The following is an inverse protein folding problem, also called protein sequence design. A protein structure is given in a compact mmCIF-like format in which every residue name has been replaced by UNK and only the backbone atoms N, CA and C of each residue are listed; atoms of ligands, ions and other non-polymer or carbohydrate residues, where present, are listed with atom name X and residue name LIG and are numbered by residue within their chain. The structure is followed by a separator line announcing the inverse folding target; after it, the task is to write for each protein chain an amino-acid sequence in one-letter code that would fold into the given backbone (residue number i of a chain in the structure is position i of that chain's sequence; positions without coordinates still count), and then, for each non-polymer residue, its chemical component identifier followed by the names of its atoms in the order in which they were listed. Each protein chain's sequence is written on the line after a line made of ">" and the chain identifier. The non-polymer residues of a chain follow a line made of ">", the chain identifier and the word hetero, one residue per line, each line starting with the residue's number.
data_IF_223783429319
#
_entry.id   IF_223783429319
#
_cell.length_a   1.000
_cell.length_b   1.000
_cell.length_c   1.000
_cell.angle_alpha   90.00
_cell.angle_beta   90.00
_cell.angle_gamma   90.00
#
_symmetry.space_group_name_H-M   'P 1'
#
loop_
_entity.id
_entity.type
_entity.pdbx_description
1 polymer ?
#
# COMPACT_ATOMS: atom_id res chain seq x y z
N UNK A 1 -4.04 1.87 34.53
CA UNK A 1 -3.04 1.77 33.24
C UNK A 1 -2.04 2.37 34.07
N UNK A 2 -0.98 2.04 33.35
CA UNK A 2 0.47 2.37 34.35
C UNK A 2 1.25 3.38 33.60
N UNK A 3 1.19 4.83 34.45
CA UNK A 3 1.83 6.46 34.26
C UNK A 3 3.27 6.10 33.23
N UNK A 4 4.08 5.17 33.85
CA UNK A 4 5.32 4.97 32.49
C UNK A 4 5.19 4.27 31.21
N UNK A 5 3.63 3.62 30.71
CA UNK A 5 3.01 3.37 29.12
C UNK A 5 3.09 4.43 28.93
N UNK A 6 1.99 5.36 29.31
CA UNK A 6 1.55 6.78 28.66
C UNK A 6 2.97 7.49 28.44
N UNK A 7 3.89 7.51 29.70
CA UNK A 7 5.38 8.38 29.35
C UNK A 7 5.79 8.15 28.45
N UNK A 8 6.61 6.94 28.13
CA UNK A 8 6.55 5.94 26.83
C UNK A 8 6.29 6.55 25.75
N UNK A 9 4.86 6.05 25.51
CA UNK A 9 4.32 6.15 24.12
C UNK A 9 4.35 7.94 23.64
N UNK A 10 4.07 8.60 24.69
CA UNK A 10 4.01 10.07 24.22
C UNK A 10 5.38 10.54 23.67
N UNK A 11 6.58 9.74 24.89
CA UNK A 11 7.89 9.86 24.61
C UNK A 11 8.38 9.29 22.94
N UNK A 12 7.66 8.40 22.46
CA UNK A 12 8.19 7.23 21.49
C UNK A 12 7.63 8.60 20.09
N UNK A 13 6.26 9.25 20.43
CA UNK A 13 5.13 10.10 19.63
C UNK A 13 5.76 11.29 19.22
N UNK A 14 6.16 12.11 19.98
CA UNK A 14 7.08 13.14 20.06
C UNK A 14 8.48 13.20 19.21
N UNK A 15 8.86 12.31 19.63
CA UNK A 15 10.63 11.37 19.07
C UNK A 15 9.87 11.48 17.47
N UNK A 16 9.34 10.79 17.05
CA UNK A 16 8.52 10.79 15.41
C UNK A 16 8.23 11.54 15.03
N UNK A 17 7.94 12.67 15.56
CA UNK A 17 7.34 13.91 15.26
C UNK A 17 8.30 14.62 15.23
N UNK A 18 9.54 14.80 15.28
CA UNK A 18 11.29 15.36 15.80
C UNK A 18 11.72 14.31 14.27
N UNK A 19 11.32 13.48 13.76
CA UNK A 19 12.03 12.56 13.36
C UNK A 19 13.54 11.77 13.60
N UNK A 20 13.21 11.53 15.09
CA UNK A 20 14.02 11.00 15.62
C UNK A 20 13.81 9.28 15.72
N UNK A 21 13.54 8.48 14.71
CA UNK A 21 12.98 7.30 14.45
C UNK A 21 13.76 6.36 15.43
N UNK A 22 15.28 6.24 15.41
CA UNK A 22 15.98 5.44 16.56
C UNK A 22 15.73 5.51 18.17
N UNK A 23 15.51 6.78 18.40
CA UNK A 23 15.14 7.26 19.67
C UNK A 23 13.60 6.47 20.11
N UNK A 24 12.57 6.74 19.03
CA UNK A 24 11.06 6.33 19.29
C UNK A 24 11.01 4.87 19.03
N UNK A 25 11.82 3.62 18.34
CA UNK A 25 12.23 2.52 18.32
C UNK A 25 12.02 1.84 19.66
N UNK A 26 13.09 2.63 20.27
CA UNK A 26 13.64 2.13 21.41
C UNK A 26 12.53 2.26 22.81
N UNK A 27 11.84 3.15 22.36
CA UNK A 27 10.22 3.32 23.08
C UNK A 27 9.37 2.23 23.09
N UNK A 28 9.21 2.24 21.81
CA UNK A 28 8.17 1.21 20.95
C UNK A 28 8.81 -0.15 21.91
N UNK A 29 10.31 -0.85 21.71
CA UNK A 29 10.50 -1.98 22.45
C UNK A 29 10.72 -1.90 23.75
N UNK A 30 10.49 -0.79 24.50
CA UNK A 30 10.83 -0.72 25.94
C UNK A 30 9.08 -0.95 26.31
N UNK A 31 7.95 0.12 25.76
CA UNK A 31 6.51 -0.99 25.49
C UNK A 31 6.87 -2.66 25.42
N UNK A 32 7.08 -2.96 24.30
CA UNK A 32 6.82 -4.68 23.96
C UNK A 32 7.40 -5.41 25.12
N UNK A 33 8.41 -4.96 25.88
CA UNK A 33 8.81 -5.18 26.75
C UNK A 33 8.25 -6.00 27.84
N UNK A 34 7.02 -4.74 27.87
CA UNK A 34 5.86 -5.02 29.25
C UNK A 34 4.89 -5.42 28.83
N UNK A 35 4.41 -4.93 27.65
CA UNK A 35 3.01 -5.11 26.78
C UNK A 35 3.24 -5.90 25.83
N UNK A 36 3.50 -6.98 25.28
CA UNK A 36 3.97 -7.56 24.10
C UNK A 36 3.49 -7.30 23.37
N UNK A 37 1.66 -7.49 23.32
CA UNK A 37 0.28 -7.33 22.15
C UNK A 37 -0.01 -6.00 22.27
N UNK A 38 0.61 -4.85 22.52
CA UNK A 38 0.69 -3.83 22.51
C UNK A 38 0.48 -3.52 20.73
N UNK A 39 -0.96 -3.06 20.35
CA UNK A 39 -1.03 -3.11 19.03
C UNK A 39 -1.16 -1.82 18.02
N UNK A 40 -0.43 -0.85 19.21
CA UNK A 40 -0.20 0.55 18.79
C UNK A 40 1.55 0.40 18.56
N UNK A 41 2.27 0.43 19.87
CA UNK A 41 3.37 0.16 19.50
C UNK A 41 4.42 -1.11 18.65
N UNK A 42 3.07 -2.34 18.55
CA UNK A 42 4.04 -3.18 17.62
C UNK A 42 3.54 -2.23 15.74
N UNK A 43 1.75 -1.80 15.74
CA UNK A 43 2.06 -1.23 14.41
C UNK A 43 2.96 -0.14 14.09
N UNK A 44 3.34 0.60 15.22
CA UNK A 44 4.46 1.89 15.05
C UNK A 44 5.86 0.99 14.68
N UNK A 45 6.29 0.43 15.02
CA UNK A 45 7.61 -0.04 15.16
C UNK A 45 7.81 -0.85 13.52
N UNK A 46 6.62 -1.70 13.14
CA UNK A 46 6.34 -1.95 11.86
C UNK A 46 6.36 -1.13 10.82
N UNK A 47 5.87 0.09 11.15
CA UNK A 47 6.20 0.90 10.15
C UNK A 47 7.57 1.45 9.82
N UNK A 48 7.99 1.62 11.35
CA UNK A 48 9.51 2.23 11.16
C UNK A 48 10.53 1.19 10.59
N UNK A 49 10.48 -0.47 11.26
CA UNK A 49 11.31 -1.21 10.31
C UNK A 49 10.97 -1.39 8.62
N UNK A 50 9.57 -1.34 8.49
CA UNK A 50 9.42 -1.11 7.03
C UNK A 50 10.23 -0.05 6.20
N UNK A 51 9.91 1.22 6.77
CA UNK A 51 10.53 2.65 6.34
C UNK A 51 11.93 2.03 6.34
N UNK A 52 12.71 1.51 7.17
CA UNK A 52 14.37 0.91 7.12
C UNK A 52 14.51 -0.09 6.24
N UNK A 53 13.66 -0.81 5.70
CA UNK A 53 13.72 -1.98 4.88
C UNK A 53 14.04 -3.30 5.97
N UNK A 54 14.05 -3.41 6.78
CA UNK A 54 13.62 -4.53 7.48
C UNK A 54 12.27 -5.29 7.05
N UNK A 55 12.03 -5.69 5.89
CA UNK A 55 10.71 -6.42 5.71
C UNK A 55 10.42 -7.77 6.84
N UNK A 56 11.54 -8.44 7.04
CA UNK A 56 11.25 -9.25 7.81
C UNK A 56 11.17 -9.20 9.23
N UNK A 57 11.16 -8.50 10.09
CA UNK A 57 11.01 -7.73 11.34
C UNK A 57 9.78 -6.90 11.21
N UNK A 58 9.21 -6.08 10.33
CA UNK A 58 8.35 -5.51 9.79
C UNK A 58 7.35 -6.75 9.81
N UNK A 59 7.26 -7.34 8.74
CA UNK A 59 6.48 -8.61 9.21
C UNK A 59 6.02 -8.98 10.27
N UNK A 60 7.13 -10.36 11.04
CA UNK A 60 6.99 -10.17 12.63
C UNK A 60 5.87 -9.23 12.79
N UNK A 61 5.90 -7.92 13.24
CA UNK A 61 4.97 -7.27 13.92
C UNK A 61 3.77 -7.44 13.49
N UNK A 62 3.46 -7.22 12.24
CA UNK A 62 2.38 -7.58 11.16
C UNK A 62 1.74 -8.94 11.38
N UNK A 63 1.96 -9.80 11.68
CA UNK A 63 1.93 -11.50 11.73
C UNK A 63 1.16 -11.37 13.03
N UNK A 64 1.98 -10.61 13.83
CA UNK A 64 1.30 -10.94 15.40
C UNK A 64 -0.02 -9.93 15.79
N UNK A 65 0.10 -8.81 14.83
CA UNK A 65 -1.18 -7.95 14.96
C UNK A 65 -2.49 -8.44 13.76
N UNK A 66 -2.41 -9.40 12.85
CA UNK A 66 -3.39 -9.93 12.57
C UNK A 66 -3.57 -11.08 12.96
N UNK A 67 -2.87 -11.68 13.97
CA UNK A 67 -3.46 -12.85 14.46
C UNK A 67 -4.52 -12.39 15.28
N UNK A 68 -4.51 -11.72 15.87
CA UNK A 68 -5.72 -11.16 16.65
C UNK A 68 -7.44 -11.41 16.38
N UNK A 69 -7.29 -11.34 15.04
CA UNK A 69 -8.42 -11.09 14.19
C UNK A 69 -9.12 -9.63 14.62
N UNK A 70 -8.55 -8.60 15.08
CA UNK A 70 -9.00 -7.62 15.13
C UNK A 70 -8.47 -6.30 14.56
N UNK A 71 -7.53 -6.46 13.12
CA UNK A 71 -6.38 -5.89 12.43
C UNK A 71 -7.44 -4.96 11.48
N UNK A 72 -6.79 -3.70 11.71
CA UNK A 72 -7.82 -2.82 10.86
C UNK A 72 -7.13 -3.15 9.43
N UNK A 73 -8.35 -2.50 8.43
CA UNK A 73 -8.07 -2.06 6.78
C UNK A 73 -6.50 -1.61 6.55
N UNK A 74 -5.66 -0.82 7.31
CA UNK A 74 -5.05 -0.58 7.00
C UNK A 74 -3.39 -1.13 7.61
N UNK A 75 -3.88 -2.14 8.56
CA UNK A 75 -2.72 -3.01 8.65
C UNK A 75 -2.62 -4.08 8.10
N UNK A 76 -3.63 -4.55 7.36
CA UNK A 76 -3.89 -5.29 6.06
C UNK A 76 -2.90 -5.13 4.94
N UNK A 77 -3.56 -3.79 4.53
CA UNK A 77 -2.64 -3.00 3.93
C UNK A 77 -1.15 -3.23 4.24
N UNK A 78 -0.75 -2.32 5.16
CA UNK A 78 0.77 -2.45 5.49
C UNK A 78 1.44 -4.13 5.01
N UNK A 79 0.69 -4.89 5.54
CA UNK A 79 1.33 -6.14 5.64
C UNK A 79 1.47 -6.62 4.34
N UNK A 80 0.42 -6.36 3.18
CA UNK A 80 0.51 -6.82 2.27
C UNK A 80 1.42 -5.70 1.02
N UNK A 81 1.69 -4.71 1.43
CA UNK A 81 2.96 -3.69 1.17
C UNK A 81 4.37 -4.62 1.48
N UNK A 82 5.11 -4.79 2.47
CA UNK A 82 5.47 -5.75 3.10
C UNK A 82 6.43 -7.02 2.17
N UNK A 83 5.09 -7.67 1.76
CA UNK A 83 5.29 -9.17 1.30
C UNK A 83 5.14 -8.93 -0.03
N UNK A 84 4.88 -7.71 -0.62
CA UNK A 84 5.36 -7.51 -2.44
C UNK A 84 6.56 -6.90 -2.29
N UNK A 85 7.38 -6.47 -0.95
CA UNK A 85 8.50 -5.95 -0.87
C UNK A 85 9.69 -7.16 -1.36
N UNK A 86 8.65 -8.16 -0.35
CA UNK A 86 9.78 -9.29 0.36
C UNK A 86 9.68 -10.64 -1.51
N UNK A 87 8.86 -9.95 -2.66
CA UNK A 87 8.03 -10.68 -3.82
C UNK A 87 7.43 -11.60 -2.99
N UNK A 88 6.68 -12.07 -1.85
CA UNK A 88 5.51 -13.29 -1.63
C UNK A 88 4.02 -12.58 -1.94
N UNK A 89 4.11 -12.43 -3.75
CA UNK A 89 2.92 -11.58 -4.79
C UNK A 89 1.84 -12.14 -3.93
N UNK A 90 1.41 -13.96 -3.86
CA UNK A 90 0.18 -14.07 -3.31
C UNK A 90 -0.31 -13.83 -1.80
N UNK A 91 0.45 -14.02 -1.08
CA UNK A 91 0.42 -13.25 0.33
C UNK A 91 0.29 -11.71 0.36
N UNK A 92 0.85 -11.18 -0.46
CA UNK A 92 0.75 -9.80 -0.59
C UNK A 92 -0.93 -9.48 -1.11
N UNK A 93 -1.53 -10.48 -2.25
CA UNK A 93 -2.64 -10.36 -2.68
C UNK A 93 -3.93 -10.43 -1.55
N UNK A 94 -3.80 -11.48 -0.89
CA UNK A 94 -4.90 -11.77 0.24
C UNK A 94 -4.80 -10.43 0.95
N UNK A 95 -3.77 -10.45 1.64
CA UNK A 95 -3.75 -9.22 2.40
C UNK A 95 -4.46 -7.91 1.83
N UNK A 96 -3.56 -7.28 0.67
CA UNK A 96 -4.43 -6.36 -0.20
C UNK A 96 -6.46 -6.48 -0.50
N UNK A 97 -6.48 -7.87 -0.59
CA UNK A 97 -7.75 -8.65 -0.65
C UNK A 97 -8.79 -8.27 0.91
N UNK A 98 -7.97 -8.73 1.77
CA UNK A 98 -8.58 -8.47 3.09
C UNK A 98 -8.90 -6.91 3.74
N UNK A 99 -7.68 -6.14 3.00
CA UNK A 99 -7.82 -4.56 3.32
C UNK A 99 -9.21 -4.02 2.47
N UNK A 100 -9.06 -4.32 1.24
CA UNK A 100 -10.21 -3.97 0.79
C UNK A 100 -11.47 -4.57 1.18
N UNK A 101 -11.64 -5.12 1.79
CA UNK A 101 -12.76 -6.39 2.92
C UNK A 101 -13.62 -5.77 3.34
N UNK A 102 -12.39 -4.70 4.63
CA UNK A 102 -13.01 -4.10 5.54
C UNK A 102 -12.94 -2.51 5.36
N UNK A 103 -12.09 -2.45 4.11
CA UNK A 103 -12.89 -0.74 3.77
C UNK A 103 -12.25 -0.70 2.70
N UNK A 104 -13.52 -0.43 2.09
CA UNK A 104 -13.56 -0.78 0.31
C UNK A 104 -13.09 0.89 -0.23
N UNK A 105 -13.29 1.87 0.93
CA UNK A 105 -12.74 3.37 0.43
C UNK A 105 -11.64 3.31 0.70
N UNK A 106 -10.77 2.62 1.11
CA UNK A 106 -9.08 2.23 1.17
C UNK A 106 -8.70 2.42 -0.34
N UNK A 107 -8.13 3.33 -1.00
CA UNK A 107 -7.64 3.53 -2.90
C UNK A 107 -6.53 2.76 -2.99
N UNK A 108 -5.53 3.16 -1.99
CA UNK A 108 -4.24 2.72 -1.87
C UNK A 108 -4.29 1.20 -1.53
N UNK A 109 -5.63 0.26 -0.87
CA UNK A 109 -5.79 -1.48 -1.00
C UNK A 109 -5.69 -1.73 -2.43
N UNK A 110 -6.85 -1.26 -3.05
CA UNK A 110 -6.87 -1.51 -4.61
C UNK A 110 -6.12 -1.27 -5.59
N UNK A 111 -5.24 -0.01 -5.23
CA UNK A 111 -3.78 0.01 -6.04
C UNK A 111 -3.06 -0.93 -6.00
N UNK A 112 -2.01 -1.13 -4.74
CA UNK A 112 -1.52 -2.40 -4.64
C UNK A 112 -2.26 -3.87 -4.92
N UNK A 113 -3.30 -4.20 -4.80
CA UNK A 113 -4.06 -5.54 -5.45
C UNK A 113 -3.79 -5.17 -7.15
N UNK A 114 -3.96 -4.21 -7.37
CA UNK A 114 -3.70 -4.04 -9.07
C UNK A 114 -2.48 -4.31 -9.32
N UNK A 115 -1.46 -3.90 -8.63
CA UNK A 115 -0.24 -4.04 -8.90
C UNK A 115 0.52 -5.50 -8.69
N UNK A 116 0.26 -6.12 -7.79
CA UNK A 116 0.12 -7.39 -7.70
C UNK A 116 -0.31 -8.71 -8.81
N UNK A 117 -1.40 -7.83 -9.13
CA UNK A 117 -2.13 -8.84 -10.14
C UNK A 117 -1.43 -8.87 -11.25
N UNK A 118 -0.96 -7.48 -11.74
CA UNK A 118 -0.30 -7.50 -12.50
C UNK A 118 0.97 -8.25 -13.22
N UNK A 119 1.55 -7.99 -11.79
CA UNK A 119 2.85 -9.05 -11.27
C UNK A 119 2.96 -10.21 -11.48
N UNK A 120 1.59 -10.80 -11.12
CA UNK A 120 0.56 -11.98 -11.19
C UNK A 120 0.45 -12.69 -12.78
N UNK A 121 0.49 -12.11 -13.49
CA UNK A 121 -0.23 -11.98 -14.95
C UNK A 121 -1.57 -12.03 -15.10
N UNK A 122 -2.18 -11.71 -14.07
CA UNK A 122 -3.93 -11.86 -13.81
C UNK A 122 -4.37 -10.50 -14.38
N UNK A 123 -4.62 -10.06 -15.43
CA UNK A 123 -5.05 -8.72 -16.00
C UNK A 123 -6.04 -8.80 -16.21
N UNK A 124 -7.21 -9.66 -15.94
CA UNK A 124 -8.31 -9.86 -15.90
C UNK A 124 -9.06 -8.33 -14.42
N UNK A 125 -8.21 -9.53 -13.39
CA UNK A 125 -8.33 -9.09 -12.04
C UNK A 125 -7.77 -7.85 -11.69
N UNK A 126 -6.63 -7.53 -12.53
CA UNK A 126 -5.93 -6.16 -12.37
C UNK A 126 -6.68 -5.10 -13.06
N UNK A 127 -7.55 -5.06 -13.90
CA UNK A 127 -7.96 -4.41 -14.27
C UNK A 127 -9.12 -3.94 -14.05
N UNK A 128 -10.02 -5.04 -12.74
CA UNK A 128 -11.32 -5.01 -11.66
C UNK A 128 -10.47 -3.73 -10.66
N UNK A 129 -9.59 -4.28 -10.01
CA UNK A 129 -8.83 -3.11 -8.60
C UNK A 129 -8.46 -2.03 -9.32
N UNK A 130 -7.86 -1.94 -10.51
CA UNK A 130 -7.34 -0.52 -10.59
C UNK A 130 -8.41 -0.26 -10.98
N UNK A 131 -9.68 -0.04 -11.86
CA UNK A 131 -11.07 0.49 -11.69
C UNK A 131 -11.73 1.05 -10.56
N UNK A 132 -11.69 0.40 -9.53
CA UNK A 132 -11.84 0.55 -7.80
C UNK A 132 -11.16 1.78 -7.35
N UNK A 133 -9.73 1.49 -7.79
CA UNK A 133 -8.89 2.72 -7.37
C UNK A 133 -8.82 4.14 -8.00
N UNK A 134 -9.17 4.09 -9.50
CA UNK A 134 -9.42 5.14 -10.41
C UNK A 134 -11.02 5.79 -10.19
N UNK A 135 -11.95 5.19 -9.55
CA UNK A 135 -13.23 5.52 -9.28
C UNK A 135 -12.99 6.34 -7.63
N UNK A 136 -12.32 5.69 -6.65
CA UNK A 136 -12.09 6.01 -5.74
C UNK A 136 -11.14 7.34 -5.80
N UNK A 137 -10.18 7.26 -7.15
CA UNK A 137 -9.26 9.01 -6.98
C UNK A 137 -9.26 9.02 -8.20
N UNK A 138 -9.91 9.67 -8.89
CA UNK A 138 -10.50 9.89 -10.10
C UNK A 138 -9.35 10.82 -11.19
N UNK A 139 -8.72 11.84 -10.11
CA UNK A 139 -7.97 12.66 -10.57
C UNK A 139 -6.30 12.44 -10.20
N UNK A 140 -5.89 11.24 -9.41
CA UNK A 140 -4.80 10.78 -9.26
C UNK A 140 -4.23 9.94 -10.49
N UNK A 141 -3.22 10.07 -11.35
CA UNK A 141 -2.75 9.60 -12.61
C UNK A 141 -2.03 8.00 -12.25
N UNK A 142 -2.00 7.66 -10.99
CA UNK A 142 -1.35 6.35 -11.17
C UNK A 142 -1.99 5.35 -11.93
N UNK A 143 -3.57 5.04 -10.98
CA UNK A 143 -4.28 3.99 -11.29
C UNK A 143 -4.40 3.71 -13.07
N UNK A 144 -5.16 5.35 -13.19
CA UNK A 144 -5.06 5.62 -15.06
C UNK A 144 -4.08 4.94 -15.62
N UNK A 145 -2.57 5.07 -15.13
CA UNK A 145 -1.37 4.46 -15.83
C UNK A 145 -1.64 3.69 -15.84
N UNK A 146 -1.40 2.99 -14.64
CA UNK A 146 -1.09 1.28 -14.67
C UNK A 146 -2.38 0.57 -15.70
N UNK A 147 -3.15 1.42 -15.15
CA UNK A 147 -4.45 0.71 -16.11
C UNK A 147 -4.93 0.15 -17.51
N UNK A 148 -4.04 1.79 -18.19
CA UNK A 148 -3.84 1.90 -19.87
C UNK A 148 -2.46 0.92 -20.20
N UNK A 149 -1.59 0.85 -19.01
CA UNK A 149 -0.84 -0.18 -19.48
C UNK A 149 -0.95 -1.84 -19.44
N UNK A 150 -1.96 -1.61 -18.89
CA UNK A 150 -2.70 -3.70 -18.89
C UNK A 150 -3.21 -3.58 -20.06
N UNK A 151 -4.02 -2.96 -20.56
CA UNK A 151 -5.26 -2.64 -21.89
C UNK A 151 -3.74 -2.88 -23.02
N UNK A 152 -2.50 -2.17 -22.87
CA UNK A 152 -1.90 -2.42 -23.99
C UNK A 152 -1.44 -3.81 -23.99
N UNK A 153 -0.98 -4.33 -22.96
CA UNK A 153 0.20 -5.45 -22.78
C UNK A 153 -0.88 -6.68 -22.90
N UNK A 154 -2.69 -6.07 -23.28
CA UNK A 154 -3.85 -7.30 -23.42
C UNK A 154 -4.00 -7.19 -25.10
N UNK A 155 -3.56 -6.32 -25.98
CA UNK A 155 -3.75 -5.78 -26.89
C UNK A 155 -4.62 -5.17 -27.40
N UNK A 156 -5.27 -4.19 -26.31
CA UNK A 156 -6.86 -3.35 -26.27
C UNK A 156 -6.15 -2.22 -26.59
N UNK A 157 -5.64 -1.34 -27.80
CA UNK A 157 -5.07 -0.73 -27.70
C UNK A 157 -6.33 0.71 -27.98
N UNK A 158 -7.58 0.22 -28.15
CA UNK A 158 -8.99 1.26 -28.29
C UNK A 158 -8.83 1.70 -26.29
N UNK A 159 -8.93 0.61 -25.69
CA UNK A 159 -9.50 1.32 -24.48
C UNK A 159 -8.33 2.06 -23.97
N UNK A 160 -6.72 1.63 -24.09
CA UNK A 160 -5.99 2.05 -23.83
C UNK A 160 -5.92 3.77 -23.87
N UNK A 161 -6.46 3.99 -25.46
CA UNK A 161 -6.42 5.31 -26.37
C UNK A 161 -7.53 6.03 -25.56
N UNK A 162 -8.56 5.53 -25.12
CA UNK A 162 -9.53 6.16 -24.53
C UNK A 162 -8.94 6.84 -22.47
N UNK A 163 -8.74 6.24 -22.17
CA UNK A 163 -8.08 6.13 -20.63
C UNK A 163 -6.73 7.35 -21.01
N UNK A 164 -5.75 7.24 -21.98
CA UNK A 164 -4.80 8.33 -22.61
C UNK A 164 -5.50 9.42 -22.87
N UNK A 165 -6.58 9.64 -23.27
CA UNK A 165 -7.34 10.78 -23.61
C UNK A 165 -7.93 11.31 -22.02
N UNK A 166 -8.23 10.59 -21.60
CA UNK A 166 -8.89 11.23 -20.20
C UNK A 166 -7.88 11.29 -19.34
N UNK A 167 -6.23 11.07 -19.49
CA UNK A 167 -5.34 11.27 -18.56
C UNK A 167 -4.83 12.45 -18.93
N UNK A 168 -4.80 12.75 -20.60
CA UNK A 168 -4.53 14.07 -21.02
C UNK A 168 -5.51 15.45 -20.68
N UNK A 169 -6.74 15.15 -20.19
CA UNK A 169 -7.23 16.59 -19.81
C UNK A 169 -7.07 16.96 -18.47
N UNK A 170 -6.34 16.13 -17.57
CA UNK A 170 -5.88 16.41 -16.66
C UNK A 170 -4.32 16.62 -15.96
N UNK A 171 -3.71 16.00 -16.36
CA UNK A 171 -2.48 15.48 -16.46
C UNK A 171 -1.44 15.01 -17.59
N UNK A 172 -1.32 16.17 -18.68
CA UNK A 172 -0.85 15.51 -20.00
C UNK A 172 0.66 15.20 -19.76
N UNK A 173 1.26 15.51 -19.21
CA UNK A 173 2.56 14.63 -18.67
C UNK A 173 2.58 13.32 -18.97
N UNK A 174 2.09 12.90 -18.26
CA UNK A 174 1.81 11.30 -17.94
C UNK A 174 0.95 11.00 -19.08
N UNK A 175 -0.11 11.39 -19.50
CA UNK A 175 -0.50 10.75 -20.94
C UNK A 175 0.65 10.77 -22.34
N UNK A 176 1.40 12.05 -22.37
CA UNK A 176 2.61 11.46 -23.58
C UNK A 176 3.53 11.03 -23.21
N UNK A 177 3.89 10.68 -21.90
CA UNK A 177 4.79 9.68 -21.43
C UNK A 177 3.94 8.22 -21.81
N UNK A 178 2.71 7.75 -21.73
CA UNK A 178 2.14 6.60 -22.57
C UNK A 178 2.19 6.71 -23.52
N UNK A 179 2.34 7.48 -24.58
CA UNK A 179 1.94 7.93 -25.96
C UNK A 179 3.89 7.65 -26.11
N UNK A 180 4.83 8.14 -25.76
CA UNK A 180 5.98 7.21 -26.39
C UNK A 180 6.55 5.80 -25.77
N UNK A 181 5.35 5.74 -25.24
CA UNK A 181 5.35 3.93 -24.44
C UNK A 181 4.59 3.17 -25.71
N UNK A 182 3.80 3.39 -25.38
CA UNK A 182 2.92 2.72 -25.95
C UNK A 182 2.67 2.95 -27.88
N UNK A 183 3.06 3.87 -28.14
CA UNK A 183 3.36 4.16 -29.88
C UNK A 183 1.93 5.10 -30.07
N UNK A 184 1.02 4.86 -29.64
CA UNK A 184 -0.62 5.35 -29.46
C UNK A 184 -0.48 7.01 -29.76
N UNK A 185 -0.66 7.82 -30.97
CA UNK A 185 -0.84 9.21 -30.66
C UNK A 185 -2.23 9.45 -30.52
N UNK A 186 -2.42 10.66 -29.83
CA UNK A 186 -3.95 11.28 -29.02
C UNK A 186 -3.65 12.40 -30.07
N UNK A 187 -4.81 12.46 -31.37
CA UNK A 187 -5.23 13.40 -31.87
C UNK A 187 -5.48 14.42 -31.33
#
# INVERSE_FOLDING_TARGET
>A
MDLHYHFLKWSAVTQLAFGLQDAAMNRFEQILRTYPDDTYALSSRAHILAAQSDWRAALSDYDRLTATGQASASVWFNKGFVLEQMGRLEQALECFQKACDLDPQLDRAWYGQGLVLIQLRRSDEAIVALRHNTELQPMSPHGWYQLARVHMDRSEAEQAEKIMRHLQSFEPKVAAQLERETGIKLS
#
